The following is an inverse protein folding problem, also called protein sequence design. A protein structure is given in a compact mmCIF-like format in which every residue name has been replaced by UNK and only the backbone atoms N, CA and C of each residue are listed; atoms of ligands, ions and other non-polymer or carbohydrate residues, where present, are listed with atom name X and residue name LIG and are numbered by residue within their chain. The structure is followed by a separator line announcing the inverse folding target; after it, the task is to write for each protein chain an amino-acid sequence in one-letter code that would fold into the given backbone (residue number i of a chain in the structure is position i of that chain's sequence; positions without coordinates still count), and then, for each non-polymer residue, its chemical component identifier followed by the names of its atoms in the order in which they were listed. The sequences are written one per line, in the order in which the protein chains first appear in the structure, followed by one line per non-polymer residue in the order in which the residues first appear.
data_IF_659123155734
#
_entry.id   IF_659123155734
#
_cell.length_a   1.000
_cell.length_b   1.000
_cell.length_c   1.000
_cell.angle_alpha   90.00
_cell.angle_beta   90.00
_cell.angle_gamma   90.00
#
_symmetry.space_group_name_H-M   'P 1'
#
loop_
_entity.id
_entity.type
_entity.pdbx_description
1 polymer ?
#
# COMPACT_ATOMS: atom_id res chain seq x y z
N UNK A 1 5.34 25.32 23.06
CA UNK A 1 4.19 24.69 22.66
C UNK A 1 4.32 23.50 21.45
N UNK A 2 4.55 22.48 22.20
CA UNK A 2 4.94 21.47 20.61
C UNK A 2 3.81 20.33 21.55
N UNK A 3 2.90 20.74 20.76
CA UNK A 3 1.50 19.82 20.62
C UNK A 3 0.95 19.58 19.19
N UNK A 4 1.11 19.00 18.57
CA UNK A 4 0.42 18.04 17.81
C UNK A 4 1.11 17.31 16.57
N UNK A 5 1.44 16.19 17.39
CA UNK A 5 1.54 15.13 16.43
C UNK A 5 0.16 13.74 16.80
N UNK A 6 -0.98 13.80 16.93
CA UNK A 6 -1.74 12.45 17.21
C UNK A 6 -1.61 11.57 15.47
N UNK A 7 -0.30 10.67 16.02
CA UNK A 7 -0.21 9.93 15.15
C UNK A 7 -0.77 8.65 16.14
N UNK A 8 -2.22 8.49 15.81
CA UNK A 8 -2.65 7.23 16.01
C UNK A 8 -2.18 6.10 15.35
N UNK A 9 -1.28 5.47 15.26
CA UNK A 9 -0.98 4.43 14.11
C UNK A 9 0.85 4.28 14.42
N UNK A 10 1.72 3.40 13.92
CA UNK A 10 2.70 3.12 13.75
C UNK A 10 3.40 3.82 12.56
N UNK A 11 4.72 4.24 12.92
CA UNK A 11 5.37 5.35 11.80
C UNK A 11 5.43 4.84 10.50
N UNK A 12 4.98 5.89 9.47
CA UNK A 12 5.15 5.44 8.50
C UNK A 12 6.18 4.63 7.37
N UNK A 13 7.02 4.98 8.12
CA UNK A 13 8.56 4.11 7.47
C UNK A 13 8.59 2.85 8.47
N UNK A 14 8.12 2.26 9.37
CA UNK A 14 8.12 1.22 10.14
C UNK A 14 6.65 0.19 8.97
N UNK A 15 5.41 1.16 8.94
CA UNK A 15 4.45 0.34 7.94
C UNK A 15 5.48 0.26 6.66
N UNK A 16 6.16 0.86 5.82
CA UNK A 16 6.69 0.47 4.72
C UNK A 16 7.76 -0.60 5.16
N UNK A 17 8.60 -0.53 5.97
CA UNK A 17 9.27 -2.09 6.46
C UNK A 17 8.77 -3.39 6.89
N UNK A 18 7.42 -2.98 7.31
CA UNK A 18 6.65 -4.38 7.67
C UNK A 18 5.77 -4.76 6.12
N UNK A 19 5.59 -4.09 5.81
CA UNK A 19 5.18 -4.26 4.39
C UNK A 19 6.06 -5.04 3.46
N UNK A 20 7.40 -4.29 3.57
CA UNK A 20 8.12 -5.23 2.23
C UNK A 20 8.63 -6.58 2.88
N UNK A 21 9.12 -6.79 4.23
CA UNK A 21 8.87 -7.91 5.12
C UNK A 21 8.11 -8.65 4.53
N UNK A 22 6.67 -8.55 4.52
CA UNK A 22 5.21 -9.02 4.44
C UNK A 22 5.32 -9.70 3.23
N UNK A 23 5.74 -8.44 2.08
CA UNK A 23 5.06 -9.12 0.64
C UNK A 23 6.80 -9.88 0.09
N UNK A 24 7.64 -9.68 0.95
CA UNK A 24 8.67 -10.84 0.76
C UNK A 24 8.39 -12.28 1.55
N UNK A 25 7.92 -11.98 1.84
CA UNK A 25 7.08 -13.63 2.53
C UNK A 25 6.06 -14.11 1.80
N UNK A 26 5.08 -13.26 1.55
CA UNK A 26 3.63 -13.63 0.74
C UNK A 26 3.68 -12.45 -0.25
N UNK A 27 3.97 -12.79 -1.16
CA UNK A 27 3.78 -11.89 -2.55
C UNK A 27 2.26 -11.65 -2.71
N UNK A 28 1.75 -12.55 -2.26
CA UNK A 28 0.26 -12.45 -3.04
C UNK A 28 -0.45 -11.44 -1.72
N UNK A 29 -0.07 -10.67 -0.69
CA UNK A 29 -0.64 -9.82 -0.27
C UNK A 29 -0.47 -8.37 -0.81
N UNK A 30 0.44 -8.71 -2.37
CA UNK A 30 0.13 -7.19 -3.01
C UNK A 30 -1.16 -7.17 -3.86
N UNK A 31 -2.16 -8.14 -3.83
CA UNK A 31 -3.57 -8.35 -4.56
C UNK A 31 -4.29 -7.94 -3.51
N UNK A 32 -4.48 -8.18 -2.27
CA UNK A 32 -5.19 -7.93 -1.12
C UNK A 32 -5.75 -6.56 -0.86
N UNK A 33 -6.64 -6.40 -0.23
CA UNK A 33 -7.21 -4.93 0.09
C UNK A 33 -6.30 -4.35 0.89
N UNK A 34 -6.01 -2.85 1.31
CA UNK A 34 -5.28 -2.35 2.33
C UNK A 34 -5.26 -2.85 4.04
N UNK A 35 -7.17 -3.00 4.05
CA UNK A 35 -7.60 -2.94 4.76
C UNK A 35 -7.00 -4.55 5.80
N UNK A 36 -6.87 -5.62 4.82
CA UNK A 36 -6.68 -7.10 4.81
C UNK A 36 -5.29 -7.22 4.95
N UNK A 37 -4.38 -6.34 4.80
CA UNK A 37 -2.74 -6.44 4.51
C UNK A 37 -2.57 -5.53 5.97
N UNK A 38 -2.90 -4.43 6.26
CA UNK A 38 -2.71 -3.49 7.60
C UNK A 38 -2.77 -5.15 8.88
N UNK A 39 -4.20 -5.47 9.01
CA UNK A 39 -4.55 -6.61 9.79
C UNK A 39 -3.69 -7.81 9.75
N UNK A 40 -3.34 -8.52 8.85
CA UNK A 40 -2.04 -9.54 8.30
C UNK A 40 -0.59 -8.84 9.08
N UNK A 41 -0.47 -7.54 8.99
CA UNK A 41 0.89 -7.19 9.32
C UNK A 41 0.85 -6.92 11.15
N UNK A 42 -0.30 -6.63 11.47
CA UNK A 42 -0.49 -6.45 13.00
C UNK A 42 -0.45 -8.54 13.30
N UNK A 43 -1.42 -9.11 12.64
CA UNK A 43 -1.76 -10.05 13.13
C UNK A 43 -0.76 -11.58 13.45
N UNK A 44 0.41 -11.14 12.17
CA UNK A 44 1.96 -11.79 12.38
C UNK A 44 2.81 -11.08 12.75
N UNK A 45 2.99 -10.01 13.64
CA UNK A 45 3.54 -9.77 14.18
C UNK A 45 4.52 -8.48 13.72
N UNK A 46 4.65 -8.14 12.11
CA UNK A 46 5.72 -7.30 11.68
C UNK A 46 5.31 -5.63 12.50
N UNK A 47 4.07 -5.86 12.77
CA UNK A 47 3.83 -4.24 13.65
C UNK A 47 3.46 -4.45 14.77
N UNK A 48 3.59 -3.50 15.91
CA UNK A 48 3.23 -3.78 17.16
C UNK A 48 1.37 -3.53 17.29
N UNK A 49 0.96 -2.79 16.20
CA UNK A 49 -0.41 -2.30 16.50
C UNK A 49 -0.91 -2.28 14.58
N UNK A 50 -2.10 -2.49 14.78
CA UNK A 50 -2.22 -2.44 13.42
C UNK A 50 -2.33 -1.04 12.59
N UNK A 51 -1.98 -0.53 11.24
CA UNK A 51 -1.46 0.36 10.96
C UNK A 51 -2.83 0.81 9.71
N UNK A 52 -2.51 1.95 9.50
CA UNK A 52 -4.07 2.62 9.08
C UNK A 52 -4.08 2.35 7.65
N UNK A 53 -5.21 1.53 7.41
CA UNK A 53 -5.56 1.13 6.08
C UNK A 53 -5.08 1.72 4.71
N UNK A 54 -5.28 3.43 4.95
CA UNK A 54 -5.13 4.17 4.10
C UNK A 54 -3.46 4.57 3.89
N UNK A 55 -2.72 4.59 4.99
CA UNK A 55 -1.74 4.45 4.50
C UNK A 55 -0.70 3.46 4.05
N UNK A 56 -1.01 1.91 4.21
CA UNK A 56 -0.39 0.84 3.61
C UNK A 56 -1.04 0.39 2.25
N UNK A 57 -2.51 1.63 1.62
CA UNK A 57 -2.48 1.78 0.30
C UNK A 57 -1.74 2.37 -0.22
N UNK A 58 -1.26 3.65 0.61
CA UNK A 58 -0.37 4.96 -0.66
C UNK A 58 1.02 3.84 -0.30
N UNK A 59 1.46 2.88 0.77
CA UNK A 59 2.81 2.44 0.27
C UNK A 59 2.69 1.07 -0.69
N UNK A 60 1.38 0.43 -0.79
CA UNK A 60 1.17 -0.48 -2.11
C UNK A 60 0.81 0.24 -3.10
N UNK A 61 -0.25 1.41 -3.42
CA UNK A 61 -0.45 2.19 -4.59
C UNK A 61 0.96 2.98 -4.99
N UNK A 62 1.95 3.14 -4.06
CA UNK A 62 3.03 4.45 -5.10
C UNK A 62 4.09 3.18 -5.93
N UNK A 63 3.74 4.01 -7.16
CA UNK A 63 4.50 2.98 -8.03
C UNK A 63 5.76 3.12 -8.24
N UNK A 64 6.40 2.22 -7.53
CA UNK A 64 8.25 2.64 -7.20
C UNK A 64 8.20 3.78 -8.54
N UNK A 65 9.12 5.07 -8.66
CA UNK A 65 9.26 5.79 -9.61
C UNK A 65 10.19 5.20 -10.53
N UNK A 66 10.96 4.33 -10.54
CA UNK A 66 11.54 3.93 -11.54
C UNK A 66 10.51 2.52 -11.96
N UNK A 67 9.37 2.29 -11.40
CA UNK A 67 8.66 1.64 -12.20
C UNK A 67 7.48 1.55 -13.90
N UNK A 68 7.35 1.03 -14.56
CA UNK A 68 6.75 1.52 -16.10
C UNK A 68 5.53 1.91 -15.14
N UNK A 69 5.72 2.86 -15.34
CA UNK A 69 3.73 3.68 -15.41
C UNK A 69 2.94 3.02 -16.59
N UNK A 70 2.17 1.91 -16.17
CA UNK A 70 1.22 1.28 -16.63
C UNK A 70 -0.01 2.34 -15.95
N UNK A 71 0.09 3.27 -16.96
CA UNK A 71 -1.17 3.97 -17.08
C UNK A 71 -2.25 3.69 -17.13
N UNK A 72 -3.23 4.09 -17.22
CA UNK A 72 -5.10 3.02 -17.06
C UNK A 72 -5.17 2.95 -19.13
N UNK A 73 -4.92 1.93 -19.49
CA UNK A 73 -5.28 1.53 -20.93
C UNK A 73 -6.45 2.32 -20.75
N UNK A 74 -6.41 3.17 -21.79
CA UNK A 74 -7.80 3.60 -22.07
C UNK A 74 -8.38 2.63 -23.36
N UNK A 75 -9.50 2.06 -22.81
CA UNK A 75 -10.06 1.19 -23.69
C UNK A 75 -10.83 1.77 -24.75
N UNK A 76 -11.31 1.28 -25.69
CA UNK A 76 -12.10 1.95 -26.70
C UNK A 76 -12.38 2.73 -27.18
N UNK A 77 -12.47 2.13 -28.83
CA UNK A 77 -13.37 2.85 -29.82
C UNK A 77 -13.35 4.03 -30.53
N UNK A 78 -12.78 4.15 -31.67
CA UNK A 78 -13.66 5.25 -32.79
C UNK A 78 -12.87 4.90 -33.88
N UNK A 79 -13.98 5.10 -34.98
CA UNK A 79 -14.22 5.47 -36.43
C UNK A 79 -13.57 4.33 -37.49
N UNK A 80 -14.57 3.29 -37.68
CA UNK A 80 -14.36 3.10 -39.39
C UNK A 80 -14.23 4.57 -40.49
N UNK A 81 -13.61 4.46 -41.25
CA UNK A 81 -13.28 5.02 -42.56
C UNK A 81 -13.72 4.39 -43.63
N UNK A 82 -14.89 5.15 -44.10
CA UNK A 82 -15.52 4.89 -45.49
C UNK A 82 -15.10 4.51 -46.58
#
# INVERSE_FOLDING_TARGET
MTSGNIQMGPDPDEVRDALNAALRDDPALRERTSEQVATELAGRGYLQEEPDPVLVAETLGTPDPDGPDDGPGEETEAASPT
#
